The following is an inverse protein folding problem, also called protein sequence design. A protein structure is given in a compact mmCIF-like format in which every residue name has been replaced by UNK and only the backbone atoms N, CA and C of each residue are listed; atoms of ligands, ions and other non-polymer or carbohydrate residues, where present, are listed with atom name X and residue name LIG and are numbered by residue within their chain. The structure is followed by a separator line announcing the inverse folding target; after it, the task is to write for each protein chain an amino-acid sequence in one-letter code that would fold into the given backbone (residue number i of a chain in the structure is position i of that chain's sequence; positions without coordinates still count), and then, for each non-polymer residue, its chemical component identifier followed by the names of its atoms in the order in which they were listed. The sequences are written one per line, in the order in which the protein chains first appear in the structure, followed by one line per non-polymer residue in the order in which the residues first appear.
data_IF_736097541798
#
_entry.id   IF_736097541798
#
_cell.length_a   1.000
_cell.length_b   1.000
_cell.length_c   1.000
_cell.angle_alpha   90.00
_cell.angle_beta   90.00
_cell.angle_gamma   90.00
#
_symmetry.space_group_name_H-M   'P 1'
#
loop_
_entity.id
_entity.type
_entity.pdbx_description
1 polymer ?
#
# COMPACT_ATOMS: atom_id res chain seq x y z
N UNK A 1 33.05 2.23 -19.35
CA UNK A 1 32.03 2.00 -18.09
C UNK A 1 31.24 2.73 -18.54
N UNK A 2 30.29 2.44 -18.65
CA UNK A 2 29.29 3.35 -19.72
C UNK A 2 28.12 3.72 -17.95
N UNK A 3 28.24 5.04 -17.34
CA UNK A 3 27.24 5.97 -16.54
C UNK A 3 25.83 6.08 -17.20
N UNK A 4 24.87 5.12 -16.68
CA UNK A 4 23.32 4.96 -17.34
C UNK A 4 23.04 5.90 -15.84
N UNK A 5 22.73 7.47 -16.65
CA UNK A 5 21.95 8.28 -15.60
C UNK A 5 21.01 8.31 -16.13
N UNK A 6 20.11 7.51 -15.31
CA UNK A 6 18.62 7.03 -15.12
C UNK A 6 18.15 8.67 -14.36
N UNK A 7 17.91 9.59 -14.87
CA UNK A 7 17.73 10.56 -14.34
C UNK A 7 16.27 10.50 -14.79
N UNK A 8 15.16 9.88 -13.95
CA UNK A 8 13.49 9.96 -14.43
C UNK A 8 13.53 11.74 -14.31
N UNK A 9 13.31 12.15 -15.23
CA UNK A 9 13.01 13.70 -15.53
C UNK A 9 11.32 13.71 -14.89
N UNK A 10 11.08 13.90 -13.75
CA UNK A 10 9.87 13.97 -13.19
C UNK A 10 9.12 15.67 -13.44
N UNK A 11 9.72 16.30 -13.80
CA UNK A 11 9.50 17.44 -14.23
C UNK A 11 8.82 17.89 -15.24
N UNK A 12 8.58 16.89 -16.28
CA UNK A 12 8.44 17.19 -17.81
C UNK A 12 7.16 16.29 -18.26
N UNK A 13 7.10 15.00 -17.44
CA UNK A 13 5.54 13.80 -17.75
C UNK A 13 4.44 14.33 -16.67
N UNK A 14 4.49 15.30 -16.26
CA UNK A 14 3.24 15.91 -15.42
C UNK A 14 2.51 16.88 -16.38
N UNK A 15 2.30 16.31 -17.25
CA UNK A 15 2.00 17.57 -18.31
C UNK A 15 0.54 17.80 -17.82
N UNK A 16 -0.06 19.19 -17.96
CA UNK A 16 -1.63 18.78 -17.37
C UNK A 16 -2.47 17.83 -17.79
N UNK A 17 -3.49 17.32 -16.71
CA UNK A 17 -3.62 16.00 -16.60
C UNK A 17 -5.13 16.35 -17.39
N UNK A 18 -5.23 15.00 -18.62
CA UNK A 18 -6.35 15.35 -19.55
C UNK A 18 -7.37 14.80 -18.72
N UNK A 19 -8.73 15.33 -19.61
CA UNK A 19 -10.07 14.54 -19.09
C UNK A 19 -10.08 12.94 -18.69
N UNK A 20 -9.66 12.82 -19.69
CA UNK A 20 -9.10 10.68 -19.64
C UNK A 20 -8.01 10.31 -19.00
N UNK A 21 -7.02 11.22 -18.72
CA UNK A 21 -6.13 10.53 -17.68
C UNK A 21 -6.23 11.03 -16.24
N UNK A 22 -7.14 11.92 -15.58
CA UNK A 22 -8.27 12.28 -14.86
C UNK A 22 -9.11 11.17 -14.46
N UNK A 23 -9.68 10.10 -15.55
CA UNK A 23 -10.97 9.54 -15.46
C UNK A 23 -10.68 8.08 -14.95
N UNK A 24 -9.66 7.66 -15.25
CA UNK A 24 -8.67 6.56 -14.15
C UNK A 24 -7.22 6.74 -13.94
N UNK A 25 -7.08 7.29 -13.10
CA UNK A 25 -5.46 7.26 -11.98
C UNK A 25 -5.43 5.52 -12.03
N UNK A 26 -4.25 5.53 -12.53
CA UNK A 26 -3.26 4.12 -12.41
C UNK A 26 -2.43 4.23 -10.79
N UNK A 27 -2.83 3.64 -10.27
CA UNK A 27 -2.26 3.10 -9.27
C UNK A 27 -0.71 3.07 -9.24
N UNK A 28 -0.06 1.95 -10.42
CA UNK A 28 1.06 2.23 -10.28
C UNK A 28 1.87 2.83 -11.41
N UNK A 29 1.63 3.86 -12.05
CA UNK A 29 2.00 4.88 -13.15
C UNK A 29 1.91 6.07 -12.58
N UNK A 30 0.57 6.23 -11.51
CA UNK A 30 0.45 7.65 -11.28
C UNK A 30 0.91 8.29 -9.86
N UNK A 31 0.60 6.96 -9.28
CA UNK A 31 0.63 7.15 -7.48
C UNK A 31 2.57 6.15 -7.06
N UNK A 32 2.79 5.77 -7.31
CA UNK A 32 3.99 4.94 -7.10
C UNK A 32 5.07 5.55 -7.59
N UNK A 33 5.24 6.22 -8.53
CA UNK A 33 6.19 7.42 -8.28
C UNK A 33 6.39 7.91 -7.40
N UNK A 34 4.95 8.76 -7.30
CA UNK A 34 5.44 10.39 -6.06
C UNK A 34 5.65 9.27 -4.98
N UNK A 35 5.44 7.78 -4.94
CA UNK A 35 6.13 7.94 -3.27
C UNK A 35 7.58 7.31 -3.48
N UNK A 36 7.85 6.55 -4.66
CA UNK A 36 9.43 6.12 -4.96
C UNK A 36 10.30 7.16 -5.11
N UNK A 37 9.97 8.17 -5.81
CA UNK A 37 10.91 9.23 -5.92
C UNK A 37 11.55 10.17 -5.34
N UNK A 38 11.67 9.29 -4.17
CA UNK A 38 12.87 9.83 -3.01
C UNK A 38 12.48 11.62 -2.31
N UNK A 39 11.66 12.06 -2.49
CA UNK A 39 11.14 13.08 -2.46
C UNK A 39 11.26 13.40 -0.39
N UNK A 40 11.67 12.09 0.50
CA UNK A 40 11.19 12.20 1.52
C UNK A 40 12.69 11.14 2.00
N UNK A 41 13.23 10.67 1.38
CA UNK A 41 14.53 9.70 1.70
C UNK A 41 14.50 8.92 3.07
N UNK A 42 13.77 8.92 3.92
CA UNK A 42 13.34 8.25 4.88
C UNK A 42 12.42 6.68 4.87
N UNK A 43 11.52 7.08 3.44
CA UNK A 43 10.61 5.87 2.94
C UNK A 43 11.40 4.51 2.20
N UNK A 44 12.54 5.23 1.97
CA UNK A 44 13.28 4.71 0.58
C UNK A 44 14.48 4.26 0.69
N UNK A 45 15.50 4.33 1.77
CA UNK A 45 16.86 4.20 1.86
C UNK A 45 16.86 2.67 2.52
N UNK A 46 16.39 1.70 2.73
CA UNK A 46 16.11 0.41 3.52
C UNK A 46 16.60 0.58 5.11
N UNK A 47 16.21 1.35 5.62
CA UNK A 47 15.87 1.63 7.07
C UNK A 47 14.69 1.48 8.20
N UNK A 48 13.97 0.44 7.63
CA UNK A 48 12.73 0.54 8.22
C UNK A 48 12.33 0.73 9.71
N UNK A 49 13.71 0.83 10.68
CA UNK A 49 13.69 1.69 12.40
C UNK A 49 12.91 3.05 12.34
N UNK A 50 12.54 4.05 11.09
CA UNK A 50 12.84 5.20 11.62
C UNK A 50 11.66 5.72 10.35
N UNK A 51 11.39 5.11 9.70
CA UNK A 51 10.40 4.94 8.70
C UNK A 51 9.70 3.73 7.92
N UNK A 52 8.12 3.75 7.84
CA UNK A 52 7.64 2.47 7.02
C UNK A 52 8.64 2.45 5.61
N UNK A 53 8.71 1.44 4.76
CA UNK A 53 9.72 1.40 3.44
C UNK A 53 8.21 1.50 2.29
N UNK A 54 8.66 1.98 1.66
CA UNK A 54 8.18 2.08 0.18
C UNK A 54 8.77 1.73 -0.92
N UNK A 55 10.18 1.47 -0.95
CA UNK A 55 10.68 0.79 -1.60
C UNK A 55 12.05 0.69 -1.42
N UNK A 56 12.96 -0.24 -1.79
CA UNK A 56 14.51 -0.33 -1.69
C UNK A 56 15.07 -1.04 -2.87
N UNK A 57 16.25 -0.31 -2.96
CA UNK A 57 16.84 -1.21 -4.32
C UNK A 57 15.81 -1.62 -5.29
N UNK A 58 15.44 -2.59 -6.15
CA UNK A 58 14.80 -3.42 -6.92
C UNK A 58 13.55 -3.52 -6.15
N UNK A 59 13.21 -2.99 -4.92
CA UNK A 59 11.64 -3.68 -4.57
C UNK A 59 11.50 -2.69 -4.24
N UNK A 60 9.67 -2.41 -4.62
CA UNK A 60 8.99 -1.86 -4.12
C UNK A 60 7.62 -2.32 -3.27
N UNK A 61 7.51 -1.93 -2.32
CA UNK A 61 6.18 -2.63 -1.39
C UNK A 61 4.66 -1.99 -2.32
N UNK A 62 4.20 -2.59 -2.76
CA UNK A 62 2.87 -1.74 -3.38
C UNK A 62 1.40 -1.76 -2.77
N UNK A 63 1.62 -2.96 -2.08
CA UNK A 63 0.61 -3.16 -1.00
C UNK A 63 0.84 -2.59 0.40
N UNK A 64 2.16 -1.94 1.17
CA UNK A 64 2.36 -1.35 1.78
C UNK A 64 2.13 0.28 1.84
N UNK A 65 2.44 0.49 0.19
CA UNK A 65 1.98 2.23 -0.38
C UNK A 65 0.57 1.96 -0.44
N UNK A 66 -0.52 0.99 -0.81
CA UNK A 66 -1.88 0.89 -0.96
C UNK A 66 -2.74 1.56 0.05
N UNK A 67 -2.35 0.46 1.18
CA UNK A 67 -2.43 0.29 2.62
C UNK A 67 -2.75 1.25 3.63
N UNK A 68 -1.55 2.54 3.09
CA UNK A 68 -1.38 3.98 3.61
C UNK A 68 -2.82 5.01 2.64
N UNK A 69 -3.42 4.58 1.92
CA UNK A 69 -4.34 5.38 1.07
C UNK A 69 -5.20 6.55 1.81
N UNK A 70 -5.18 6.33 3.05
CA UNK A 70 -6.36 7.25 3.85
C UNK A 70 -5.28 8.23 4.43
N UNK A 71 -3.80 7.84 4.66
CA UNK A 71 -3.12 8.48 5.57
C UNK A 71 -2.24 9.89 3.98
N UNK A 72 -2.25 9.16 2.90
CA UNK A 72 -1.15 9.96 1.81
C UNK A 72 -2.89 10.79 1.37
N UNK A 73 -4.10 10.21 1.45
CA UNK A 73 -5.21 11.65 1.52
C UNK A 73 -5.17 12.79 2.20
N UNK A 74 -5.07 11.82 3.71
CA UNK A 74 -5.13 13.28 4.55
C UNK A 74 -3.71 14.41 4.24
N UNK A 75 -2.85 13.92 4.27
CA UNK A 75 -1.83 14.08 3.51
C UNK A 75 -1.98 15.58 2.45
N UNK A 76 -2.42 15.07 1.20
CA UNK A 76 -3.04 15.59 0.01
C UNK A 76 -4.26 16.54 0.35
N UNK A 77 -4.71 16.51 1.30
CA UNK A 77 -5.68 17.71 2.09
C UNK A 77 -5.06 18.87 3.07
N UNK A 78 -3.59 18.88 3.17
CA UNK A 78 -2.91 19.34 3.79
C UNK A 78 -2.75 19.08 5.28
N UNK A 79 -2.38 18.19 5.66
CA UNK A 79 -2.42 17.35 6.94
C UNK A 79 -1.25 17.15 7.56
N UNK A 80 -0.48 17.42 8.27
CA UNK A 80 0.90 17.20 8.59
C UNK A 80 1.71 15.48 8.47
N UNK A 81 2.13 15.50 8.04
CA UNK A 81 3.56 13.94 7.29
C UNK A 81 3.18 13.59 9.10
N UNK A 82 2.79 11.82 9.36
CA UNK A 82 3.04 11.12 10.35
C UNK A 82 4.60 10.94 10.94
N UNK A 83 5.11 11.58 12.21
CA UNK A 83 6.21 11.25 12.59
C UNK A 83 7.35 12.47 12.55
N UNK A 84 7.19 12.95 11.31
CA UNK A 84 8.37 14.23 10.77
C UNK A 84 7.34 15.37 10.81
N UNK A 85 6.22 15.50 10.40
CA UNK A 85 5.30 17.08 10.41
C UNK A 85 5.80 17.76 8.66
N UNK A 86 5.81 18.85 8.24
CA UNK A 86 5.90 19.18 7.39
C UNK A 86 6.46 19.40 6.14
N UNK A 87 6.24 18.06 5.73
CA UNK A 87 6.26 17.05 4.37
C UNK A 87 4.69 16.97 3.59
N UNK A 88 5.00 17.72 2.39
CA UNK A 88 3.56 17.90 1.93
C UNK A 88 3.91 17.23 0.05
N UNK A 89 2.97 16.89 -0.30
CA UNK A 89 2.84 16.73 -1.88
C UNK A 89 2.77 18.51 -2.43
N UNK A 90 3.63 18.11 -3.81
CA UNK A 90 3.15 19.15 -4.60
C UNK A 90 1.55 19.17 -4.77
N UNK A 91 1.19 20.80 -4.93
CA UNK A 91 -0.52 20.65 -5.67
C UNK A 91 -0.48 19.38 -6.82
N UNK A 92 0.34 19.16 -7.45
CA UNK A 92 -0.10 18.43 -8.42
C UNK A 92 -0.24 17.00 -8.10
N UNK A 93 0.50 16.52 -7.67
CA UNK A 93 1.08 14.92 -6.62
C UNK A 93 -0.53 15.01 -5.47
N UNK A 94 -0.64 16.16 -4.74
CA UNK A 94 -1.69 16.34 -3.89
C UNK A 94 -3.31 15.72 -4.86
N UNK A 95 -3.26 15.98 -6.03
CA UNK A 95 -4.44 15.93 -7.06
C UNK A 95 -4.70 14.81 -7.14
N UNK A 96 -3.56 14.01 -8.01
CA UNK A 96 -3.54 12.83 -8.47
C UNK A 96 -3.82 11.83 -6.95
N UNK A 97 -3.31 12.15 -5.92
CA UNK A 97 -3.59 11.05 -5.03
C UNK A 97 -5.30 11.40 -3.89
N UNK A 98 -5.40 12.52 -4.03
CA UNK A 98 -6.73 12.68 -3.93
C UNK A 98 -7.98 12.03 -4.88
N UNK A 99 -7.58 12.03 -6.19
CA UNK A 99 -8.14 11.40 -7.30
C UNK A 99 -8.13 9.53 -7.15
N UNK A 100 -7.44 9.67 -7.30
CA UNK A 100 -6.83 7.89 -6.98
C UNK A 100 -7.56 7.51 -5.40
N UNK A 101 -7.80 8.27 -4.50
CA UNK A 101 -8.98 7.58 -3.45
C UNK A 101 -10.22 7.93 -3.32
N UNK A 102 -10.65 8.80 -4.64
CA UNK A 102 -11.78 9.16 -4.57
C UNK A 102 -12.50 7.94 -5.53
N UNK A 103 -11.42 7.44 -6.38
CA UNK A 103 -11.46 6.12 -6.88
C UNK A 103 -11.90 4.69 -6.67
N UNK A 104 -11.22 4.88 -4.49
CA UNK A 104 -11.30 3.50 -4.20
C UNK A 104 -10.18 3.26 -3.97
N UNK A 105 -8.97 4.01 -4.19
CA UNK A 105 -7.55 3.77 -4.17
C UNK A 105 -6.74 2.28 -4.65
N UNK A 106 -7.65 1.43 -5.45
CA UNK A 106 -7.05 0.76 -6.40
C UNK A 106 -6.07 0.35 -7.10
N UNK A 107 -5.40 -1.02 -7.11
CA UNK A 107 -4.30 -1.20 -7.99
C UNK A 107 -5.26 -2.15 -8.65
N UNK A 108 -5.17 -1.84 -10.20
CA UNK A 108 -4.99 -2.62 -11.02
C UNK A 108 -5.24 -3.61 -11.84
N UNK A 109 -3.95 -3.65 -10.91
CA UNK A 109 -2.99 -5.17 -11.16
C UNK A 109 -3.97 -6.53 -10.74
N UNK A 110 -3.97 -7.40 -11.27
CA UNK A 110 -4.61 -8.82 -11.50
C UNK A 110 -3.15 -9.84 -11.10
N UNK A 111 -3.53 -10.04 -9.71
CA UNK A 111 -2.54 -11.20 -9.53
C UNK A 111 -2.71 -12.72 -10.61
N UNK A 112 -1.64 -13.33 -10.72
CA UNK A 112 -1.63 -14.99 -11.63
C UNK A 112 -3.13 -15.56 -10.52
N UNK A 113 -3.52 -16.68 -11.02
CA UNK A 113 -4.11 -17.08 -9.94
C UNK A 113 -3.01 -18.29 -8.98
N UNK A 114 -3.31 -18.52 -7.87
CA UNK A 114 -2.81 -19.20 -6.70
C UNK A 114 -2.80 -20.78 -7.20
N UNK A 115 -2.01 -21.61 -6.99
CA UNK A 115 -2.15 -23.07 -7.70
C UNK A 115 -1.22 -24.08 -6.65
N UNK A 116 -0.22 -23.25 -5.53
CA UNK A 116 -0.27 -23.73 -4.53
C UNK A 116 -0.44 -23.79 -2.79
N UNK A 117 -0.02 -24.55 -1.99
CA UNK A 117 -0.01 -24.21 -0.68
C UNK A 117 0.02 -23.13 -0.31
N UNK A 118 -0.78 -22.22 0.28
CA UNK A 118 -0.44 -20.89 0.95
C UNK A 118 -0.59 -21.45 2.60
N UNK A 119 0.26 -20.74 3.39
CA UNK A 119 0.87 -21.22 4.48
C UNK A 119 0.81 -19.90 5.63
N UNK A 120 0.85 -19.99 6.76
CA UNK A 120 0.27 -18.84 7.77
C UNK A 120 2.31 -18.48 7.35
N UNK A 121 3.29 -19.09 8.26
CA UNK A 121 4.46 -18.84 8.72
C UNK A 121 5.14 -18.19 7.25
N UNK A 122 4.80 -18.90 5.97
CA UNK A 122 5.54 -18.84 4.87
C UNK A 122 4.64 -17.95 3.51
N UNK A 123 3.44 -17.07 4.07
CA UNK A 123 3.26 -16.21 2.94
C UNK A 123 2.02 -15.18 3.63
N UNK A 124 1.40 -15.42 4.71
CA UNK A 124 0.61 -14.34 5.73
C UNK A 124 1.63 -13.40 6.50
N UNK A 125 2.80 -14.53 7.31
CA UNK A 125 3.25 -13.57 8.03
C UNK A 125 4.16 -12.14 7.35
N UNK A 126 4.78 -12.71 6.22
CA UNK A 126 5.76 -11.31 5.73
C UNK A 126 4.61 -10.38 5.07
N UNK A 127 3.36 -10.85 4.57
CA UNK A 127 2.33 -9.75 4.38
C UNK A 127 1.63 -8.80 5.60
N UNK A 128 1.68 -9.90 6.65
CA UNK A 128 1.48 -8.71 7.90
C UNK A 128 2.33 -8.40 8.25
N UNK A 129 3.71 -8.35 8.30
CA UNK A 129 4.79 -7.56 8.72
C UNK A 129 4.97 -6.84 7.64
N UNK A 130 4.82 -6.65 6.22
CA UNK A 130 5.02 -5.61 5.60
C UNK A 130 3.96 -4.62 5.39
N UNK A 131 2.35 -4.99 5.28
CA UNK A 131 1.24 -4.31 4.94
C UNK A 131 0.23 -3.99 6.01
N UNK A 132 0.82 -4.57 7.26
CA UNK A 132 -0.54 -4.34 8.44
C UNK A 132 0.09 -4.19 9.16
N UNK A 133 1.59 -4.22 10.06
CA UNK A 133 1.81 -4.64 11.05
C UNK A 133 2.95 -2.55 10.81
N UNK A 134 3.14 -1.85 11.80
CA UNK A 134 3.29 -0.99 11.93
C UNK A 134 2.85 0.35 13.24
N UNK A 135 3.33 1.18 13.60
CA UNK A 135 3.53 1.94 14.40
C UNK A 135 1.74 2.36 14.30
N UNK A 136 1.44 3.03 13.20
CA UNK A 136 -0.16 3.55 12.80
C UNK A 136 -0.94 2.42 12.93
N UNK A 137 -0.82 1.15 13.16
CA UNK A 137 -1.67 0.31 12.79
C UNK A 137 -1.83 -1.16 13.58
N UNK A 138 -1.36 -2.52 13.28
CA UNK A 138 -1.25 -2.68 14.18
C UNK A 138 0.16 -3.31 14.51
N UNK A 139 0.23 -3.59 15.69
CA UNK A 139 1.28 -3.40 16.96
C UNK A 139 1.62 -1.76 17.21
N UNK A 140 0.74 -0.83 17.01
CA UNK A 140 1.06 0.20 17.31
C UNK A 140 -0.18 0.70 18.02
N UNK A 141 -1.20 1.69 17.72
CA UNK A 141 -2.66 1.72 17.87
C UNK A 141 -3.61 0.27 17.75
N UNK A 142 -3.38 -0.66 17.06
CA UNK A 142 -4.09 -1.47 16.98
C UNK A 142 -3.32 -2.60 17.51
N UNK A 143 -3.76 -4.07 18.02
CA UNK A 143 -3.20 -5.07 18.04
C UNK A 143 -2.43 -6.08 17.08
N UNK A 144 -1.94 -6.44 18.30
CA UNK A 144 -0.33 -7.45 17.25
C UNK A 144 -1.16 -8.78 17.09
N UNK A 145 -1.43 -8.92 15.92
CA UNK A 145 -2.01 -10.48 15.02
C UNK A 145 -0.94 -11.18 14.88
N UNK A 146 -1.75 -12.38 15.88
CA UNK A 146 -0.71 -13.37 15.48
C UNK A 146 -1.72 -14.47 15.00
N UNK A 147 -1.41 -16.05 14.87
CA UNK A 147 -2.12 -16.98 14.00
C UNK A 147 -3.53 -17.33 14.58
N UNK A 148 -3.15 -17.30 15.57
CA UNK A 148 -4.57 -17.41 16.70
C UNK A 148 -5.98 -16.26 16.82
N UNK A 149 -5.20 -15.19 16.49
CA UNK A 149 -6.13 -14.38 16.53
C UNK A 149 -6.46 -14.10 15.41
N UNK A 150 -5.72 -14.23 14.05
CA UNK A 150 -5.98 -14.39 12.57
C UNK A 150 -7.39 -14.71 12.59
N UNK A 151 -7.39 -16.28 12.74
CA UNK A 151 -8.05 -17.14 12.79
C UNK A 151 -9.34 -17.08 13.69
N UNK A 152 -9.26 -16.60 14.79
CA UNK A 152 -9.90 -15.94 15.30
C UNK A 152 -11.11 -15.13 14.73
N UNK A 153 -10.68 -14.50 13.71
CA UNK A 153 -11.22 -13.05 13.22
C UNK A 153 -11.90 -13.80 11.73
N UNK A 154 -11.66 -15.24 11.38
CA UNK A 154 -11.72 -15.80 9.84
C UNK A 154 -12.78 -14.85 9.18
N UNK A 155 -14.27 -14.31 9.58
CA UNK A 155 -15.43 -13.76 8.99
C UNK A 155 -14.94 -12.50 8.82
N UNK A 156 -14.17 -11.90 9.58
CA UNK A 156 -13.80 -10.15 9.13
C UNK A 156 -13.15 -9.99 8.57
N UNK A 157 -12.00 -11.18 8.53
CA UNK A 157 -10.68 -10.93 7.51
C UNK A 157 -11.49 -11.50 6.32
N UNK A 158 -12.29 -12.67 6.22
CA UNK A 158 -12.70 -12.77 4.93
C UNK A 158 -13.21 -11.62 3.78
N UNK A 159 -14.39 -11.01 4.65
CA UNK A 159 -14.78 -9.95 4.20
C UNK A 159 -14.23 -8.88 4.00
N UNK A 160 -12.93 -8.40 4.93
CA UNK A 160 -12.16 -7.62 4.64
C UNK A 160 -11.27 -7.49 3.16
N UNK A 161 -11.24 -9.02 3.11
CA UNK A 161 -10.03 -9.43 1.67
C UNK A 161 -10.75 -9.00 0.69
N UNK A 162 -12.37 -10.03 0.57
CA UNK A 162 -13.11 -9.68 -0.38
C UNK A 162 -13.43 -8.71 -0.92
N UNK A 163 -13.45 -7.85 -0.04
CA UNK A 163 -13.76 -6.21 -0.21
C UNK A 163 -12.97 -5.77 -0.51
N UNK A 164 -11.54 -5.73 -0.56
CA UNK A 164 -10.26 -5.48 -0.73
C UNK A 164 -10.00 -4.38 0.48
N UNK A 165 -10.79 -4.50 1.50
CA UNK A 165 -10.51 -3.60 2.67
C UNK A 165 -11.43 -1.89 2.67
N UNK A 166 -12.80 -2.09 1.88
CA UNK A 166 -13.76 -1.10 1.77
C UNK A 166 -14.70 -1.85 3.20
N UNK A 167 -14.68 -3.20 3.69
CA UNK A 167 -15.80 -3.43 5.05
C UNK A 167 -14.58 -4.30 5.26
N UNK A 168 -15.02 -4.52 7.03
CA UNK A 168 -15.13 -6.00 7.74
C UNK A 168 -13.49 -5.55 9.05
N UNK A 169 -12.97 -4.57 8.09
CA UNK A 169 -11.72 -3.83 9.53
C UNK A 169 -12.11 -2.73 10.52
N UNK A 170 -11.75 -3.36 11.49
CA UNK A 170 -12.61 -2.42 12.84
C UNK A 170 -12.13 -1.54 12.41
N UNK A 171 -11.29 -0.79 12.02
CA UNK A 171 -10.82 0.79 12.45
C UNK A 171 -11.06 0.86 11.10
N UNK A 172 -11.77 0.95 10.68
CA UNK A 172 -12.79 1.91 9.36
C UNK A 172 -11.85 1.43 8.28
N UNK A 173 -12.24 1.74 6.89
CA UNK A 173 -11.84 1.50 5.50
C UNK A 173 -10.61 1.68 4.78
N UNK A 174 -9.62 0.52 4.62
CA UNK A 174 -8.57 -0.06 3.88
C UNK A 174 -8.76 0.23 2.30
N UNK A 175 -7.00 0.27 1.81
CA UNK A 175 -7.21 0.03 0.67
C UNK A 175 -6.05 -1.30 0.70
N UNK A 176 -6.05 -2.62 -0.27
CA UNK A 176 -5.56 -3.44 -0.11
C UNK A 176 -5.14 -4.26 -1.61
N UNK A 177 -3.68 -4.34 -1.74
CA UNK A 177 -3.54 -5.39 -3.01
C UNK A 177 -4.52 -6.06 -3.58
N UNK A 178 -4.20 -6.27 -4.71
CA UNK A 178 -4.77 -7.05 -5.32
C UNK A 178 -4.59 -8.79 -5.00
N UNK A 179 -2.59 -8.68 -4.91
CA UNK A 179 -2.11 -9.81 -4.34
C UNK A 179 -2.02 -9.93 -2.78
N UNK A 180 -2.16 -9.00 -1.84
CA UNK A 180 -2.60 -9.20 -0.33
C UNK A 180 -3.87 -9.70 -0.25
N UNK A 181 -5.09 -9.62 -0.81
CA UNK A 181 -6.65 -10.05 -0.86
C UNK A 181 -6.29 -11.49 -1.49
N UNK A 182 -5.50 -11.78 -2.59
CA UNK A 182 -5.59 -12.74 -3.68
C UNK A 182 -5.36 -14.15 -2.44
N UNK A 183 -3.83 -13.64 -1.70
CA UNK A 183 -3.31 -14.57 -0.91
C UNK A 183 -3.91 -15.12 0.21
N UNK A 184 -4.35 -13.68 0.99
CA UNK A 184 -5.50 -14.51 2.28
C UNK A 184 -6.76 -15.22 2.18
N UNK A 185 -7.60 -14.91 0.60
CA UNK A 185 -8.25 -15.77 0.12
C UNK A 185 -8.06 -17.01 0.07
N UNK A 186 -7.09 -17.50 -0.94
CA UNK A 186 -6.50 -18.81 -0.77
C UNK A 186 -6.06 -19.56 0.28
N UNK A 187 -5.19 -18.56 1.44
CA UNK A 187 -5.32 -19.15 2.60
C UNK A 187 -6.42 -19.83 3.48
N UNK A 188 -7.17 -18.80 3.46
CA UNK A 188 -8.39 -19.27 4.20
C UNK A 188 -9.33 -20.43 3.49
N UNK A 189 -9.22 -20.03 2.23
CA UNK A 189 -9.97 -21.29 1.42
C UNK A 189 -9.43 -22.49 1.70
N UNK A 190 -8.02 -22.88 1.84
CA UNK A 190 -7.21 -23.97 1.93
C UNK A 190 -7.44 -24.39 3.84
N UNK A 191 -8.17 -23.56 4.52
CA UNK A 191 -8.32 -23.93 5.77
C UNK A 191 -7.28 -23.73 7.03
N UNK A 192 -6.56 -22.18 6.42
CA UNK A 192 -5.67 -21.34 7.19
C UNK A 192 -4.62 -22.58 7.83
N UNK A 193 -3.99 -23.07 6.84
CA UNK A 193 -2.56 -23.48 7.62
C UNK A 193 -1.62 -23.03 8.14
N UNK A 194 -0.79 -23.35 9.16
CA UNK A 194 0.06 -22.99 9.64
C UNK A 194 0.92 -23.09 9.08
#
# INVERSE_FOLDING_TARGET
MLLFFSCYNNKKDVTKPTADALASISFRDDIVPIMTSGGCGCHNNGKSSNAVQFSYKDTIWYGTIQARSTVLNNMAQGKDHPGEGGIYFTPAQAELVKLWVSQGAKDNYVPPPITGPVTYTTNIVPIYKTDCKGSSCHGGLGPNLDYAKMVAVKDDLSKMMASSGASGHKGGTLSLSATTTSTFLAWIAQGMPQ
#
